data_IF_481817949192
#
_entry.id   IF_481817949192
#
_cell.length_a   1.000
_cell.length_b   1.000
_cell.length_c   1.000
_cell.angle_alpha   90.00
_cell.angle_beta   90.00
_cell.angle_gamma   90.00
#
_symmetry.space_group_name_H-M   'P 1'
#
loop_
_entity.id
_entity.type
_entity.pdbx_description
1 polymer ?
#
# COMPACT_ATOMS: atom_id res chain seq x y z
N UNK A 1 -14.98 -29.92 -22.84
CA UNK A 1 -13.88 -29.85 -21.30
C UNK A 1 -12.94 -28.20 -21.46
N UNK A 2 -13.69 -27.26 -20.45
CA UNK A 2 -13.28 -26.14 -20.82
C UNK A 2 -11.31 -26.95 -20.13
N UNK A 3 -10.40 -25.65 -21.06
CA UNK A 3 -8.93 -25.89 -20.80
C UNK A 3 -8.90 -25.21 -19.03
N UNK A 4 -8.41 -25.58 -17.67
CA UNK A 4 -8.69 -24.59 -16.58
C UNK A 4 -7.66 -23.60 -17.12
N UNK A 5 -8.18 -21.98 -17.12
CA UNK A 5 -7.15 -21.81 -17.07
C UNK A 5 -6.05 -21.02 -16.33
N UNK A 6 -4.53 -21.62 -16.48
CA UNK A 6 -3.77 -21.83 -15.73
C UNK A 6 -3.60 -20.12 -15.51
N UNK A 7 -3.49 -20.06 -14.16
CA UNK A 7 -3.12 -18.66 -13.77
C UNK A 7 -1.81 -18.41 -14.04
N UNK A 8 -1.29 -17.10 -14.57
CA UNK A 8 -0.18 -16.63 -14.49
C UNK A 8 0.61 -16.33 -13.49
N UNK A 9 1.74 -16.26 -13.76
CA UNK A 9 3.46 -16.21 -12.72
C UNK A 9 2.79 -14.89 -11.98
N UNK A 10 2.99 -13.83 -13.01
CA UNK A 10 2.64 -12.51 -12.74
C UNK A 10 1.19 -12.03 -11.59
N UNK A 11 0.12 -12.95 -12.24
CA UNK A 11 -0.99 -12.71 -11.49
C UNK A 11 -0.79 -13.61 -9.88
N UNK A 12 -0.37 -13.89 -9.84
CA UNK A 12 0.22 -14.41 -8.89
C UNK A 12 1.23 -13.98 -7.61
N UNK A 13 2.02 -13.26 -8.31
CA UNK A 13 3.35 -12.24 -7.90
C UNK A 13 2.13 -10.74 -6.87
N UNK A 14 1.36 -10.48 -8.33
CA UNK A 14 0.44 -9.06 -7.97
C UNK A 14 -0.56 -9.33 -6.65
N UNK A 15 -1.02 -10.65 -6.58
CA UNK A 15 -1.79 -11.11 -5.65
C UNK A 15 -1.12 -11.22 -4.43
N UNK A 16 -0.17 -11.83 -4.34
CA UNK A 16 0.83 -11.88 -3.19
C UNK A 16 1.10 -10.68 -2.63
N UNK A 17 1.36 -9.63 -3.72
CA UNK A 17 2.15 -8.24 -3.21
C UNK A 17 1.13 -7.43 -2.64
N UNK A 18 -0.43 -7.71 -2.73
CA UNK A 18 -1.55 -7.15 -2.34
C UNK A 18 -2.16 -7.50 -1.22
N UNK A 19 -1.97 -8.87 -0.93
CA UNK A 19 -1.90 -8.98 0.54
C UNK A 19 -0.88 -8.93 1.51
N UNK A 20 0.14 -8.53 0.79
CA UNK A 20 1.72 -8.39 1.94
C UNK A 20 1.44 -6.85 2.04
N UNK A 21 0.88 -6.45 1.01
CA UNK A 21 0.56 -4.55 1.30
C UNK A 21 -0.16 -4.39 2.53
N UNK A 22 -1.63 -5.42 2.25
CA UNK A 22 -2.38 -5.37 3.77
C UNK A 22 -2.14 -5.76 4.94
N UNK A 23 -1.28 -6.74 4.70
CA UNK A 23 -0.18 -7.11 6.24
C UNK A 23 0.69 -5.96 6.65
N UNK A 24 1.09 -5.12 5.41
CA UNK A 24 1.99 -4.51 6.02
C UNK A 24 1.31 -2.94 6.07
N UNK A 25 0.12 -2.62 6.12
CA UNK A 25 -0.49 -1.60 6.38
C UNK A 25 -1.29 -1.84 7.83
N UNK A 26 -1.34 -3.11 7.76
CA UNK A 26 -1.84 -3.56 9.58
C UNK A 26 -0.47 -3.27 10.34
N UNK A 27 0.95 -4.03 10.39
CA UNK A 27 1.86 -3.78 10.65
C UNK A 27 1.90 -2.08 11.16
N UNK A 28 1.88 -1.34 10.14
CA UNK A 28 1.82 0.04 9.90
C UNK A 28 1.48 0.53 11.17
N UNK A 29 -0.08 -0.16 11.31
CA UNK A 29 -0.90 0.67 12.29
C UNK A 29 -0.98 0.20 13.68
N UNK A 30 0.10 -0.98 14.05
CA UNK A 30 0.88 -1.26 15.44
C UNK A 30 2.30 -0.89 15.49
N UNK A 31 2.69 -0.35 14.56
CA UNK A 31 4.06 0.57 14.66
C UNK A 31 3.10 2.01 15.73
N UNK A 32 2.00 2.79 15.19
CA UNK A 32 1.71 3.67 15.11
C UNK A 32 1.07 3.52 16.98
N UNK A 33 0.25 2.74 17.20
CA UNK A 33 -0.48 2.05 18.17
C UNK A 33 0.58 1.60 19.43
N UNK A 34 1.50 1.52 19.04
CA UNK A 34 2.31 0.98 20.13
C UNK A 34 3.45 2.09 20.60
N UNK A 35 3.46 3.19 19.74
CA UNK A 35 4.56 4.44 19.84
C UNK A 35 5.57 4.29 19.43
N UNK A 36 6.09 3.16 19.04
CA UNK A 36 7.07 2.68 18.28
C UNK A 36 7.59 3.63 16.87
N UNK A 37 6.85 4.52 16.55
CA UNK A 37 7.28 5.43 15.19
C UNK A 37 8.43 5.88 15.44
N UNK A 38 9.20 6.05 16.22
CA UNK A 38 10.34 6.34 16.55
C UNK A 38 11.64 5.28 17.21
N UNK A 39 11.32 4.93 17.34
CA UNK A 39 12.11 3.83 18.21
C UNK A 39 14.21 3.78 17.62
N UNK A 40 13.85 3.24 16.07
CA UNK A 40 14.71 3.52 15.32
C UNK A 40 15.36 4.75 14.84
N UNK A 41 16.31 5.48 15.37
CA UNK A 41 16.52 6.78 15.49
C UNK A 41 17.18 7.19 13.84
N UNK A 42 17.24 6.11 13.28
CA UNK A 42 18.35 6.17 11.91
C UNK A 42 17.18 5.55 10.63
N UNK A 43 17.73 6.17 9.27
CA UNK A 43 16.91 5.33 8.11
C UNK A 43 18.58 5.40 7.51
N UNK A 44 18.59 4.17 6.30
CA UNK A 44 17.91 2.72 6.52
C UNK A 44 17.98 1.80 7.67
N UNK A 45 18.68 1.58 8.03
CA UNK A 45 19.29 0.89 9.06
C UNK A 45 18.34 1.52 11.00
N UNK A 46 18.93 1.13 12.00
CA UNK A 46 18.60 1.09 13.46
C UNK A 46 19.34 1.10 14.49
N UNK A 47 19.85 1.98 15.08
CA UNK A 47 20.95 2.23 15.87
C UNK A 47 22.68 1.69 14.82
N UNK A 48 22.56 2.44 13.50
CA UNK A 48 23.47 1.70 12.65
C UNK A 48 24.01 0.95 11.79
N UNK A 49 22.82 -0.29 12.29
CA UNK A 49 22.88 -1.59 12.74
C UNK A 49 21.34 -2.09 11.31
N UNK A 50 21.80 -3.07 10.41
CA UNK A 50 20.48 -3.81 9.88
C UNK A 50 20.24 -4.82 10.17
N UNK A 51 20.90 -5.42 11.79
CA UNK A 51 20.37 -6.33 12.53
C UNK A 51 20.25 -5.63 14.06
N UNK A 52 19.74 -4.51 14.69
CA UNK A 52 19.41 -4.54 15.76
C UNK A 52 18.96 -5.56 17.02
N UNK A 53 18.97 -4.66 18.32
CA UNK A 53 18.48 -6.01 19.02
C UNK A 53 17.05 -5.39 18.78
N UNK A 54 16.01 -6.80 18.74
CA UNK A 54 15.12 -6.85 18.56
C UNK A 54 14.05 -7.20 19.70
N UNK A 55 13.81 -5.90 20.43
CA UNK A 55 12.91 -6.10 21.79
C UNK A 55 12.24 -4.19 21.22
N UNK A 56 11.32 -4.37 22.06
CA UNK A 56 10.60 -3.27 22.52
C UNK A 56 9.89 -2.46 21.19
N UNK A 57 9.90 -1.24 21.34
CA UNK A 57 9.41 -0.72 19.95
C UNK A 57 10.68 -0.93 19.14
N UNK A 58 11.65 -1.42 18.67
CA UNK A 58 12.58 -1.37 17.81
C UNK A 58 12.03 -2.79 17.22
N UNK A 59 11.70 -3.28 17.63
CA UNK A 59 10.71 -5.07 17.18
C UNK A 59 10.43 -4.22 15.80
N UNK A 60 8.75 -4.02 16.51
CA UNK A 60 8.26 -3.42 15.21
C UNK A 60 8.54 -2.45 14.84
N UNK A 61 8.92 -1.65 14.86
CA UNK A 61 9.05 -0.79 13.58
C UNK A 61 10.60 -1.18 12.60
N UNK A 62 11.50 -1.75 12.66
CA UNK A 62 12.07 -2.45 12.32
C UNK A 62 11.64 -3.53 11.73
N UNK A 63 10.64 -4.60 11.93
CA UNK A 63 10.22 -5.32 11.26
C UNK A 63 9.27 -4.97 10.14
N UNK A 64 8.33 -3.58 10.76
CA UNK A 64 7.79 -3.13 9.60
C UNK A 64 8.98 -2.51 8.29
N UNK A 65 10.05 -1.89 8.33
CA UNK A 65 11.07 -1.80 7.59
C UNK A 65 11.44 -2.73 7.04
N UNK A 66 11.76 -3.72 7.45
CA UNK A 66 12.12 -5.28 7.20
C UNK A 66 10.93 -5.48 6.02
N UNK A 67 9.58 -5.66 6.20
CA UNK A 67 8.55 -6.39 5.59
C UNK A 67 8.33 -5.83 3.94
N UNK A 68 8.87 -4.04 4.76
CA UNK A 68 8.46 -3.15 3.80
C UNK A 68 9.65 -3.15 2.44
N UNK A 69 10.77 -3.63 2.88
CA UNK A 69 11.65 -3.91 1.40
C UNK A 69 11.52 -4.70 1.06
N UNK A 70 10.94 -6.27 1.83
CA UNK A 70 10.32 -7.47 0.95
C UNK A 70 9.27 -7.39 -0.12
N UNK A 71 8.64 -6.63 0.50
CA UNK A 71 7.27 -5.95 -0.49
C UNK A 71 8.26 -4.82 -1.54
N UNK A 72 9.01 -4.45 -1.73
CA UNK A 72 10.02 -3.97 -2.69
C UNK A 72 10.40 -4.90 -3.63
N UNK A 73 10.97 -6.01 -3.11
CA UNK A 73 11.73 -6.91 -4.29
C UNK A 73 10.73 -7.49 -4.60
N UNK A 74 9.94 -8.07 -3.80
CA UNK A 74 8.36 -8.62 -4.14
C UNK A 74 7.95 -8.17 -5.39
N UNK A 75 7.53 -7.04 -5.28
CA UNK A 75 6.85 -6.01 -6.86
C UNK A 75 7.90 -5.87 -7.75
N UNK A 76 8.96 -5.37 -7.15
CA UNK A 76 10.18 -5.49 -8.75
C UNK A 76 10.38 -6.60 -9.56
N UNK A 77 10.28 -8.03 -8.34
CA UNK A 77 10.28 -9.27 -9.08
C UNK A 77 8.82 -9.59 -9.74
N UNK A 78 7.50 -9.14 -9.29
CA UNK A 78 6.38 -9.10 -10.20
C UNK A 78 6.55 -8.71 -11.89
N UNK A 79 7.17 -7.11 -11.57
CA UNK A 79 7.31 -6.12 -12.76
C UNK A 79 7.65 -7.03 -13.65
N UNK A 80 9.46 -7.92 -13.20
CA UNK A 80 10.33 -8.07 -14.18
C UNK A 80 9.34 -9.47 -14.77
N UNK A 81 8.98 -10.54 -14.19
CA UNK A 81 7.89 -11.34 -14.49
C UNK A 81 7.14 -11.50 -15.44
N UNK A 82 6.28 -9.74 -15.34
CA UNK A 82 5.03 -9.59 -16.07
C UNK A 82 5.40 -8.82 -17.30
N UNK A 83 7.11 -8.33 -17.25
CA UNK A 83 7.50 -7.84 -18.98
C UNK A 83 7.90 -8.84 -19.69
N UNK A 84 8.10 -10.34 -19.06
CA UNK A 84 8.77 -11.21 -19.83
C UNK A 84 7.55 -12.79 -20.40
N UNK A 85 6.53 -11.95 -19.39
CA UNK A 85 5.11 -12.80 -19.79
C UNK A 85 4.32 -12.46 -21.23
N UNK A 86 5.29 -11.67 -22.13
CA UNK A 86 4.26 -11.27 -23.45
C UNK A 86 2.47 -11.28 -23.01
N UNK A 87 2.34 -10.54 -22.22
CA UNK A 87 1.44 -10.03 -21.54
C UNK A 87 0.65 -8.63 -22.62
N UNK A 88 -0.48 -9.02 -23.55
CA UNK A 88 -0.60 -7.61 -24.49
C UNK A 88 -1.34 -6.90 -23.65
N UNK A 89 -2.48 -7.08 -22.60
CA UNK A 89 -3.03 -6.12 -22.46
C UNK A 89 -2.58 -4.70 -21.99
N UNK A 90 -3.24 -3.51 -22.26
CA UNK A 90 -2.77 -2.06 -22.36
C UNK A 90 -2.52 -1.47 -21.04
N UNK A 91 -1.71 -1.36 -20.85
CA UNK A 91 -1.12 -0.45 -19.38
C UNK A 91 -0.16 -0.89 -18.27
N UNK A 92 -0.25 -2.80 -18.47
CA UNK A 92 0.15 -3.48 -17.14
C UNK A 92 1.44 -2.53 -17.18
N UNK A 93 2.71 -2.61 -17.94
CA UNK A 93 3.47 -2.32 -18.00
C UNK A 93 4.10 -0.92 -16.89
N UNK A 94 2.98 -0.30 -17.64
CA UNK A 94 3.20 1.35 -17.33
C UNK A 94 2.81 1.25 -15.75
N UNK A 95 1.68 0.88 -15.60
CA UNK A 95 1.11 1.01 -13.79
C UNK A 95 2.06 -0.14 -13.30
N UNK A 96 2.68 -0.77 -12.99
CA UNK A 96 3.90 -1.78 -12.92
C UNK A 96 4.84 -0.70 -12.58
N UNK A 97 5.42 0.25 -13.85
CA UNK A 97 6.69 1.12 -13.30
C UNK A 97 5.88 2.36 -12.53
N UNK A 98 4.52 2.22 -12.37
CA UNK A 98 4.21 3.74 -11.44
C UNK A 98 4.35 2.93 -10.16
N UNK A 99 3.77 1.84 -10.14
CA UNK A 99 4.06 0.88 -8.94
C UNK A 99 5.54 0.96 -8.24
N UNK A 100 6.72 1.42 -9.00
CA UNK A 100 8.04 1.09 -9.01
C UNK A 100 8.39 2.39 -8.13
N UNK A 101 7.56 3.44 -8.62
CA UNK A 101 7.95 4.75 -8.54
C UNK A 101 7.46 5.02 -6.89
N UNK A 102 5.65 4.39 -7.11
CA UNK A 102 5.11 4.54 -5.48
C UNK A 102 6.07 4.06 -4.33
N UNK A 103 6.13 3.22 -4.47
CA UNK A 103 7.02 2.57 -4.13
C UNK A 103 8.46 3.13 -3.46
N UNK A 104 9.26 3.76 -4.16
CA UNK A 104 10.44 4.43 -4.15
C UNK A 104 10.19 5.91 -3.09
N UNK A 105 8.94 6.40 -3.69
CA UNK A 105 8.68 7.87 -3.61
C UNK A 105 8.23 7.34 -2.11
N UNK A 106 7.50 6.30 -1.81
CA UNK A 106 6.92 6.15 -0.18
C UNK A 106 8.01 5.62 0.97
N UNK A 107 9.36 5.04 0.44
CA UNK A 107 10.58 5.41 0.74
C UNK A 107 11.55 6.06 1.48
N UNK A 108 11.22 6.98 0.43
CA UNK A 108 11.47 8.84 0.79
C UNK A 108 10.86 9.17 1.84
N UNK A 109 9.21 9.17 1.77
CA UNK A 109 8.87 9.22 3.14
C UNK A 109 8.60 8.72 4.16
N UNK A 110 9.14 7.95 4.19
CA UNK A 110 9.77 6.56 5.71
C UNK A 110 10.79 7.50 5.84
N UNK A 111 11.92 7.69 5.23
CA UNK A 111 13.41 8.64 5.62
C UNK A 111 12.79 9.80 6.33
N UNK A 112 11.88 10.62 5.56
CA UNK A 112 11.51 12.18 6.26
C UNK A 112 10.76 11.80 7.40
N UNK A 113 9.63 10.89 7.61
CA UNK A 113 8.99 10.71 8.57
C UNK A 113 10.59 10.46 10.02
N UNK A 114 11.25 9.76 10.03
CA UNK A 114 12.09 9.53 10.78
C UNK A 114 12.91 11.05 10.98
N UNK A 115 13.70 11.43 9.91
CA UNK A 115 14.73 12.63 10.09
C UNK A 115 14.10 13.77 10.94
N UNK A 116 12.49 14.06 10.56
CA UNK A 116 11.84 15.26 10.71
C UNK A 116 11.19 14.83 11.84
N UNK A 117 11.09 13.67 12.60
CA UNK A 117 10.64 13.46 13.81
C UNK A 117 9.09 13.36 13.52
N UNK A 118 8.16 12.42 12.89
CA UNK A 118 6.92 12.60 12.52
C UNK A 118 6.04 14.00 12.12
N UNK A 119 6.35 14.81 11.21
CA UNK A 119 5.85 16.05 11.21
C UNK A 119 4.33 15.26 10.73
N UNK A 120 2.99 15.56 11.06
CA UNK A 120 1.98 14.85 10.42
C UNK A 120 1.89 14.94 9.08
N UNK A 121 1.92 15.97 8.42
CA UNK A 121 1.28 16.08 7.13
C UNK A 121 2.30 15.31 6.66
N UNK A 122 4.08 14.79 6.46
CA UNK A 122 4.45 13.94 6.03
C UNK A 122 4.18 12.39 6.28
N UNK A 123 3.67 12.10 7.52
CA UNK A 123 2.86 10.88 8.17
C UNK A 123 1.73 10.62 7.45
N UNK A 124 1.06 11.56 7.05
CA UNK A 124 -0.80 11.55 6.46
C UNK A 124 -0.75 11.04 5.25
N UNK A 125 0.64 11.90 4.20
CA UNK A 125 1.00 11.65 2.96
C UNK A 125 1.61 9.91 2.82
N UNK A 126 2.64 9.94 4.22
CA UNK A 126 3.24 8.25 3.56
C UNK A 126 1.94 7.52 3.74
N UNK A 127 1.24 7.27 4.72
CA UNK A 127 -0.59 6.55 4.91
C UNK A 127 -1.24 6.63 3.22
N UNK A 128 -1.31 8.04 2.62
CA UNK A 128 -2.02 8.31 1.55
C UNK A 128 -1.57 7.41 0.37
N UNK A 129 -0.41 7.72 0.38
CA UNK A 129 0.42 6.60 -0.51
C UNK A 129 0.68 5.56 -0.76
N UNK A 130 0.72 4.93 0.43
CA UNK A 130 0.21 3.29 0.69
C UNK A 130 -0.83 2.84 0.68
N UNK A 131 -2.06 3.71 0.59
CA UNK A 131 -3.51 3.29 0.19
C UNK A 131 -3.52 3.16 -1.65
N UNK A 132 -2.99 4.48 -1.82
CA UNK A 132 -2.88 4.49 -3.67
C UNK A 132 -1.94 3.28 -4.00
N UNK A 133 -0.58 2.67 -3.31
CA UNK A 133 0.10 1.59 -4.12
C UNK A 133 -1.23 0.23 -3.70
N UNK A 134 -2.29 0.39 -2.37
CA UNK A 134 -2.78 -0.69 -2.33
C UNK A 134 -3.84 -1.12 -3.74
N UNK A 135 -4.28 0.57 -3.68
CA UNK A 135 -5.23 0.34 -4.81
C UNK A 135 -4.80 -0.11 -6.08
N UNK A 136 -3.39 0.56 -6.66
CA UNK A 136 -2.56 -0.05 -7.87
C UNK A 136 -2.34 -1.33 -8.10
N UNK A 137 -2.19 -2.02 -6.98
CA UNK A 137 -1.49 -3.39 -7.14
C UNK A 137 -2.87 -4.41 -6.93
N UNK A 138 -3.82 -3.74 -6.45
CA UNK A 138 -5.22 -4.27 -6.41
C UNK A 138 -5.63 -4.53 -7.87
N UNK A 139 -5.67 -3.33 -8.66
CA UNK A 139 -6.13 -2.83 -9.91
C UNK A 139 -5.28 -3.96 -10.65
N UNK A 140 -3.66 -4.10 -10.60
CA UNK A 140 -3.02 -5.00 -11.25
C UNK A 140 -3.31 -6.45 -11.15
N UNK A 141 -3.50 -6.98 -9.99
CA UNK A 141 -4.41 -8.29 -9.90
C UNK A 141 -5.52 -8.19 -10.39
N UNK A 142 -6.32 -7.58 -10.38
CA UNK A 142 -7.81 -7.66 -10.94
C UNK A 142 -8.02 -7.96 -12.63
N UNK A 143 -6.72 -6.94 -13.20
CA UNK A 143 -6.57 -6.88 -14.34
C UNK A 143 -5.74 -8.05 -15.13
N UNK A 144 -5.18 -8.41 -14.51
CA UNK A 144 -4.10 -9.84 -14.84
C UNK A 144 -4.66 -10.87 -14.20
N UNK A 145 -6.05 -11.22 -13.26
CA UNK A 145 -6.73 -12.73 -13.75
C UNK A 145 -6.65 -13.05 -15.10
N UNK A 146 -7.12 -14.42 -15.21
CA UNK A 146 -7.34 -15.30 -16.00
C UNK A 146 -8.79 -14.61 -16.20
N UNK A 147 -9.82 -14.24 -15.75
CA UNK A 147 -10.79 -14.08 -15.80
C UNK A 147 -10.90 -12.89 -16.48
N UNK A 148 -9.92 -11.36 -16.75
CA UNK A 148 -10.16 -10.33 -16.85
C UNK A 148 -10.13 -10.72 -18.38
N UNK A 149 -9.71 -11.50 -19.10
CA UNK A 149 -9.81 -11.96 -20.84
C UNK A 149 -11.01 -12.44 -21.25
N UNK A 150 -11.98 -12.59 -20.47
CA UNK A 150 -13.04 -12.71 -21.23
C UNK A 150 -14.36 -11.31 -21.14
N UNK A 151 -13.58 -10.47 -20.48
CA UNK A 151 -14.75 -9.43 -20.34
C UNK A 151 -14.09 -8.07 -21.46
N UNK A 152 -13.19 -8.38 -22.31
CA UNK A 152 -12.49 -7.25 -23.12
C UNK A 152 -13.37 -6.72 -24.21
N UNK A 153 -15.04 -7.85 -24.65
CA UNK A 153 -15.27 -6.86 -25.67
C UNK A 153 -16.69 -6.04 -24.81
N UNK A 154 -17.01 -5.93 -24.05
CA UNK A 154 -17.94 -4.49 -23.20
C UNK A 154 -17.64 -3.32 -23.77
N UNK A 155 -18.28 -2.79 -24.61
CA UNK A 155 -18.33 -1.52 -24.86
C UNK A 155 -17.78 -0.47 -23.48
N UNK A 156 -16.49 0.00 -23.94
CA UNK A 156 -15.96 0.69 -22.49
C UNK A 156 -16.64 1.99 -22.56
N UNK A 157 -17.56 2.31 -23.32
CA UNK A 157 -18.38 3.65 -23.23
C UNK A 157 -19.18 4.46 -22.19
N UNK A 158 -19.42 3.13 -21.41
CA UNK A 158 -20.58 4.03 -20.58
C UNK A 158 -20.26 3.09 -19.00
N UNK A 159 -19.86 3.63 -17.87
CA UNK A 159 -19.93 3.06 -16.32
C UNK A 159 -21.54 2.62 -16.15
N UNK A 160 -21.63 1.32 -15.80
CA UNK A 160 -22.83 0.84 -15.18
C UNK A 160 -23.05 1.61 -14.19
N UNK A 161 -24.18 1.57 -13.71
CA UNK A 161 -24.06 2.14 -12.38
C UNK A 161 -23.60 1.51 -10.72
N UNK A 162 -23.35 -0.11 -10.86
CA UNK A 162 -22.94 -0.46 -10.06
C UNK A 162 -21.44 -0.32 -10.05
N UNK A 163 -20.64 0.16 -11.31
CA UNK A 163 -19.33 0.61 -11.37
C UNK A 163 -19.40 2.25 -10.72
N UNK A 164 -20.16 3.17 -10.81
CA UNK A 164 -20.00 4.51 -11.04
C UNK A 164 -19.59 3.94 -8.97
N UNK A 165 -20.89 3.53 -8.73
CA UNK A 165 -20.91 3.38 -7.07
C UNK A 165 -19.73 2.77 -6.56
N UNK A 166 -18.79 1.58 -6.99
CA UNK A 166 -17.74 1.25 -6.73
C UNK A 166 -16.65 2.03 -6.41
N UNK A 167 -16.80 3.02 -7.85
CA UNK A 167 -15.47 3.98 -7.32
C UNK A 167 -16.10 5.58 -6.70
N UNK A 168 -17.03 5.98 -6.36
CA UNK A 168 -17.70 7.10 -5.60
C UNK A 168 -17.32 6.05 -4.19
N UNK A 169 -17.59 5.25 -3.71
CA UNK A 169 -17.76 3.76 -2.25
C UNK A 169 -15.94 3.84 -2.08
N UNK A 170 -15.06 3.70 -3.26
CA UNK A 170 -13.84 3.67 -2.92
C UNK A 170 -13.12 4.84 -3.11
N UNK A 171 -13.52 6.28 -3.43
CA UNK A 171 -13.27 7.65 -3.29
C UNK A 171 -13.57 8.02 -1.73
N UNK A 172 -14.97 7.95 -1.18
CA UNK A 172 -15.17 8.09 -0.02
C UNK A 172 -14.44 7.47 1.19
N UNK A 173 -14.18 6.34 0.95
CA UNK A 173 -13.19 5.22 1.73
C UNK A 173 -11.79 5.92 1.99
N UNK A 174 -11.14 5.81 0.64
CA UNK A 174 -9.75 6.64 0.80
C UNK A 174 -10.14 8.27 1.46
N UNK A 175 -11.28 8.78 1.37
CA UNK A 175 -10.74 10.23 1.74
C UNK A 175 -11.43 10.41 3.48
N UNK A 176 -11.77 9.14 3.74
CA UNK A 176 -12.07 8.80 5.42
C UNK A 176 -11.18 8.04 5.92
N UNK A 177 -10.12 7.86 4.92
CA UNK A 177 -8.92 6.51 5.33
C UNK A 177 -8.21 7.74 5.89
N UNK A 178 -7.75 8.75 4.64
CA UNK A 178 -6.41 10.32 4.69
C UNK A 178 -7.13 10.88 5.94
N UNK A 179 -8.37 11.51 6.28
CA UNK A 179 -8.91 12.23 7.50
C UNK A 179 -9.01 11.14 8.64
N UNK A 180 -8.88 10.26 8.43
CA UNK A 180 -8.61 9.58 10.06
C UNK A 180 -7.04 9.73 10.34
N UNK A 181 -5.84 9.53 9.42
CA UNK A 181 -5.03 9.66 9.67
C UNK A 181 -4.74 10.72 9.44
N UNK A 182 -4.45 12.23 9.42
CA UNK A 182 -4.65 13.27 10.03
C UNK A 182 -5.12 13.44 11.35
N UNK A 183 -6.34 13.27 11.82
CA UNK A 183 -6.90 13.26 13.39
C UNK A 183 -6.03 12.49 13.53
N UNK A 184 -5.30 11.01 13.86
CA UNK A 184 -4.31 10.31 14.65
C UNK A 184 -3.18 11.38 14.60
N UNK A 185 -2.92 11.75 13.41
CA UNK A 185 -0.73 12.40 13.81
C UNK A 185 -1.05 13.66 14.12
N UNK A 186 -2.35 14.36 14.21
CA UNK A 186 -2.38 15.70 15.10
C UNK A 186 -2.74 15.59 16.63
N UNK A 187 -3.02 14.08 16.63
CA UNK A 187 -3.46 13.88 18.09
C UNK A 187 -4.49 14.40 18.33
N UNK A 188 -5.53 14.68 17.42
CA UNK A 188 -7.01 15.44 17.99
C UNK A 188 -8.19 14.30 18.07
N UNK A 189 -7.56 12.80 18.23
CA UNK A 189 -8.81 12.12 18.55
C UNK A 189 -9.35 12.19 19.57
N UNK A 190 -9.31 12.73 20.94
CA UNK A 190 -9.86 12.63 22.21
C UNK A 190 -9.90 14.01 22.54
N UNK A 191 -10.39 15.28 21.20
CA UNK A 191 -10.43 17.00 21.56
C UNK A 191 -11.64 16.85 21.88
N UNK A 192 -12.61 16.12 21.98
CA UNK A 192 -14.20 15.80 21.36
C UNK A 192 -14.40 14.62 22.60
N UNK A 193 -14.75 14.92 24.25
CA UNK A 193 -15.08 14.04 25.26
C UNK A 193 -16.32 13.60 25.16
N UNK A 194 -17.55 14.67 24.15
CA UNK A 194 -18.56 14.14 24.27
C UNK A 194 -19.09 14.04 22.69
N UNK A 195 -19.99 12.59 22.85
CA UNK A 195 -20.29 12.57 20.86
C UNK A 195 -22.01 12.70 21.32
N UNK A 196 -22.49 13.01 20.48
CA UNK A 196 -22.17 13.43 18.98
C UNK A 196 -21.84 15.19 18.99
N UNK A 197 -21.19 15.63 20.09
CA UNK A 197 -21.26 17.06 20.02
C UNK A 197 -20.28 17.30 21.07
N UNK A 198 -19.06 18.35 20.65
CA UNK A 198 -18.10 18.61 20.77
C UNK A 198 -18.09 20.03 22.03
N UNK A 199 -18.46 19.79 23.60
CA UNK A 199 -18.54 20.85 24.23
C UNK A 199 -17.51 21.14 25.24
#
# INVERSE_FOLDING_TARGET
MNPIMKSSAHHKLYLLATFWTLGLLFLGSIVHATGSSLACPDWPTCYGTMFPKMTGGIFWEHLHRLVAGALVILFAVATWVGWKAEDKRPGIRIWSCVGILLLLVQSVFVALTVILKLPYAISTTHLALAFLFLTLVTVLTAVTSPQSTTVEKQNLKKLSDVEKIGVLSAVLIFGQSVLGGVVRHTGAGLVCADVPLCF
#
